data_IF_442176805369
#
_entry.id   IF_442176805369
#
_cell.length_a   1.000
_cell.length_b   1.000
_cell.length_c   1.000
_cell.angle_alpha   90.00
_cell.angle_beta   90.00
_cell.angle_gamma   90.00
#
_symmetry.space_group_name_H-M   'P 1'
#
loop_
_entity.id
_entity.type
_entity.pdbx_description
1 polymer ?
#
# COMPACT_ATOMS: atom_id res chain seq x y z
N UNK A 1 -7.67 -2.25 32.16
CA UNK A 1 -6.76 -2.05 31.41
C UNK A 1 -6.02 -2.13 30.29
N UNK A 2 -6.32 -2.95 29.28
CA UNK A 2 -6.43 -3.53 28.68
C UNK A 2 -6.89 -2.75 27.32
N UNK A 3 -7.66 -1.89 27.63
CA UNK A 3 -8.10 -0.93 26.54
C UNK A 3 -7.00 0.60 26.85
N UNK A 4 -5.85 0.38 27.51
CA UNK A 4 -4.93 1.80 27.18
C UNK A 4 -4.28 1.38 25.74
N UNK A 5 -3.69 2.61 25.39
CA UNK A 5 -3.51 2.97 24.04
C UNK A 5 -2.33 2.02 23.86
N UNK A 6 -1.08 2.31 24.36
CA UNK A 6 -0.33 1.24 24.48
C UNK A 6 -0.36 -0.39 24.30
N UNK A 7 -0.68 -0.49 25.50
CA UNK A 7 -1.38 -1.78 25.19
C UNK A 7 -2.15 -2.28 23.98
N UNK A 8 -3.46 -1.31 23.55
CA UNK A 8 -3.79 -1.80 22.10
C UNK A 8 -2.76 -1.61 20.98
N UNK A 9 -1.91 -0.87 21.12
CA UNK A 9 -0.96 -0.17 19.74
C UNK A 9 0.04 -1.94 19.93
N UNK A 10 0.59 -2.09 21.14
CA UNK A 10 1.58 -3.19 21.42
C UNK A 10 1.26 -4.65 20.89
N UNK A 11 -0.57 -4.94 20.92
CA UNK A 11 -1.10 -5.99 20.64
C UNK A 11 -0.89 -6.47 18.87
N UNK A 12 -0.45 -4.93 18.23
CA UNK A 12 -0.56 -5.38 16.68
C UNK A 12 0.86 -5.45 16.44
N UNK A 13 2.00 -5.59 17.39
CA UNK A 13 3.12 -5.58 17.50
C UNK A 13 3.49 -7.55 16.88
N UNK A 14 4.51 -7.77 15.73
CA UNK A 14 4.57 -9.13 15.77
C UNK A 14 5.52 -9.23 16.79
N UNK A 15 6.10 -10.57 17.58
CA UNK A 15 7.45 -10.73 18.29
C UNK A 15 8.73 -10.76 17.76
N UNK A 16 8.89 -10.61 16.64
CA UNK A 16 9.87 -9.77 16.31
C UNK A 16 10.27 -7.75 16.68
N UNK A 17 8.99 -7.08 16.35
CA UNK A 17 8.71 -6.23 16.69
C UNK A 17 8.94 -5.52 18.08
N UNK A 18 8.40 -6.29 19.04
CA UNK A 18 8.16 -6.24 19.78
C UNK A 18 9.74 -6.31 20.59
N UNK A 19 10.63 -7.19 20.09
CA UNK A 19 11.69 -7.63 20.29
C UNK A 19 12.78 -6.30 20.09
N UNK A 20 12.48 -5.70 19.09
CA UNK A 20 13.11 -4.26 18.62
C UNK A 20 12.94 -3.19 19.55
N UNK A 21 11.64 -3.55 19.61
CA UNK A 21 11.19 -1.83 20.70
C UNK A 21 11.64 -2.19 22.08
N UNK A 22 12.00 -3.39 22.64
CA UNK A 22 12.53 -3.43 23.63
C UNK A 22 14.03 -2.75 23.83
N UNK A 23 14.65 -3.10 22.62
CA UNK A 23 16.43 -2.57 22.53
C UNK A 23 16.46 -1.12 21.97
N UNK A 24 15.15 -0.60 21.91
CA UNK A 24 15.21 0.63 21.01
C UNK A 24 14.92 1.51 22.90
N UNK A 25 14.05 1.28 23.08
CA UNK A 25 14.10 1.56 24.59
C UNK A 25 14.79 1.82 25.63
N UNK A 26 16.00 0.95 25.29
CA UNK A 26 17.20 0.82 25.98
C UNK A 26 18.21 1.46 24.96
N UNK A 27 18.19 2.02 24.41
CA UNK A 27 19.14 3.36 23.74
C UNK A 27 18.95 4.35 23.89
N UNK A 28 20.46 4.85 24.30
CA UNK A 28 20.11 6.11 24.70
C UNK A 28 20.49 7.59 23.92
N UNK A 29 20.12 7.21 22.62
CA UNK A 29 19.85 8.07 22.10
C UNK A 29 18.46 8.14 21.73
N UNK A 30 17.28 7.94 22.23
CA UNK A 30 16.01 7.86 21.74
C UNK A 30 15.20 7.91 23.53
N UNK A 31 15.78 7.19 24.60
CA UNK A 31 15.41 6.96 25.63
C UNK A 31 16.51 6.80 26.73
N UNK A 32 16.29 7.41 27.67
CA UNK A 32 17.17 8.17 28.76
C UNK A 32 16.43 7.23 29.94
N UNK A 33 14.85 7.34 30.21
CA UNK A 33 14.11 7.26 31.52
C UNK A 33 14.20 6.39 31.41
N UNK A 34 14.73 5.15 32.72
CA UNK A 34 14.87 4.29 33.40
C UNK A 34 13.38 3.91 33.72
N UNK A 35 12.69 4.66 34.63
CA UNK A 35 11.11 3.70 34.70
C UNK A 35 10.11 3.62 33.46
N UNK A 36 10.76 4.59 32.13
CA UNK A 36 9.64 3.53 31.20
C UNK A 36 10.75 2.62 30.02
N UNK A 37 12.30 2.22 30.36
CA UNK A 37 12.54 0.78 30.01
C UNK A 37 12.36 -0.03 31.22
N UNK A 38 11.91 0.05 32.07
CA UNK A 38 11.41 -0.79 33.09
C UNK A 38 9.85 -1.30 32.56
N UNK A 39 9.16 -0.27 32.43
CA UNK A 39 7.79 -0.18 32.18
C UNK A 39 8.03 -1.42 30.88
N UNK A 40 8.36 -1.49 29.67
CA UNK A 40 9.03 -1.78 28.59
C UNK A 40 9.18 -3.17 28.64
N UNK A 41 10.58 -3.35 29.09
CA UNK A 41 10.72 -4.93 29.43
C UNK A 41 9.45 -5.65 30.19
N UNK A 42 9.08 -5.15 31.30
CA UNK A 42 7.67 -6.04 32.35
C UNK A 42 6.74 -6.03 30.88
N UNK A 43 6.53 -5.11 30.16
CA UNK A 43 5.33 -5.52 28.79
C UNK A 43 5.76 -6.61 27.69
N UNK A 44 6.94 -6.65 27.47
CA UNK A 44 7.86 -7.57 26.69
C UNK A 44 7.95 -8.92 27.47
N UNK A 45 8.03 -9.15 28.60
CA UNK A 45 8.07 -10.23 29.66
C UNK A 45 6.18 -11.27 29.09
N UNK A 46 5.84 -10.40 28.75
CA UNK A 46 4.06 -11.02 28.98
C UNK A 46 3.34 -10.76 27.63
N UNK A 47 4.38 -10.36 26.46
CA UNK A 47 3.51 -10.20 25.49
C UNK A 47 3.71 -11.47 24.98
N UNK A 48 3.00 -11.79 24.05
CA UNK A 48 1.19 -10.94 23.47
C UNK A 48 0.54 -11.32 24.23
N UNK A 49 0.31 -11.84 25.24
CA UNK A 49 -0.76 -11.90 26.04
C UNK A 49 -0.71 -10.72 27.01
N UNK A 50 -1.38 -9.71 26.68
CA UNK A 50 -1.76 -8.58 28.03
C UNK A 50 -3.46 -9.17 28.35
N UNK A 51 -3.58 -10.02 28.93
CA UNK A 51 -4.38 -10.44 30.49
C UNK A 51 -4.28 -9.61 31.27
N UNK A 52 -6.00 -9.33 31.70
CA UNK A 52 -6.55 -7.97 32.92
C UNK A 52 -5.70 -8.33 34.09
N UNK A 53 -5.22 -9.46 34.78
CA UNK A 53 -4.40 -9.77 35.81
C UNK A 53 -3.20 -9.59 35.48
N UNK A 54 -2.51 -9.63 34.30
CA UNK A 54 -0.88 -9.21 33.99
C UNK A 54 -1.13 -7.41 33.82
N UNK A 55 -1.71 -7.02 33.06
CA UNK A 55 -1.67 -5.20 33.07
C UNK A 55 -2.60 -4.76 33.81
N UNK A 56 -2.86 -5.22 35.14
CA UNK A 56 -3.22 -3.99 36.64
C UNK A 56 -2.47 -3.32 36.65
N UNK A 57 -3.22 -2.54 36.74
CA UNK A 57 -2.41 -0.96 37.36
C UNK A 57 -1.18 -1.49 38.79
N UNK A 58 -2.15 -1.84 39.26
CA UNK A 58 -1.14 -2.21 40.81
C UNK A 58 -0.54 -3.30 40.66
N UNK A 59 -0.63 -4.87 39.76
CA UNK A 59 0.34 -5.33 39.88
C UNK A 59 1.59 -4.90 38.61
N UNK A 60 1.46 -3.89 37.68
CA UNK A 60 2.37 -3.35 37.04
C UNK A 60 3.38 -2.23 38.08
N UNK A 61 2.68 -1.45 38.91
CA UNK A 61 3.12 -0.71 39.69
C UNK A 61 4.14 -1.15 40.50
N UNK A 62 3.46 -2.21 40.88
CA UNK A 62 4.81 -3.08 41.94
C UNK A 62 5.76 -3.72 41.45
N UNK A 63 6.01 -4.16 40.37
CA UNK A 63 7.31 -4.99 39.25
C UNK A 63 7.46 -3.47 39.06
N UNK A 64 7.36 -2.48 38.99
CA UNK A 64 8.26 -1.38 38.43
C UNK A 64 8.49 -0.22 39.90
N UNK A 65 8.34 -0.49 41.04
CA UNK A 65 8.13 -0.04 42.63
C UNK A 65 8.18 -0.85 43.41
N UNK A 66 8.97 -1.94 43.50
CA UNK A 66 8.62 -2.89 44.45
C UNK A 66 8.93 -1.62 46.15
N UNK A 67 7.70 -2.27 47.09
CA UNK A 67 8.17 -1.60 48.26
C UNK A 67 7.53 0.16 48.50
N UNK A 68 7.32 0.47 46.94
CA UNK A 68 6.69 1.73 47.43
C UNK A 68 5.19 1.45 47.20
N UNK A 69 4.14 2.69 48.10
CA UNK A 69 2.77 2.96 47.61
C UNK A 69 2.29 3.14 46.59
N UNK A 70 1.67 3.05 45.95
CA UNK A 70 0.72 2.86 44.18
C UNK A 70 0.09 4.49 44.03
N UNK A 71 1.18 4.79 43.24
CA UNK A 71 0.85 6.33 42.46
C UNK A 71 0.32 6.26 41.31
N UNK A 72 -1.05 6.63 41.05
CA UNK A 72 -1.39 6.44 40.07
C UNK A 72 -0.97 7.18 38.79
N UNK A 73 -0.26 8.72 39.62
CA UNK A 73 -0.39 10.04 38.50
C UNK A 73 1.63 9.53 37.74
N UNK A 74 2.23 8.81 38.60
CA UNK A 74 3.88 8.38 38.17
C UNK A 74 3.07 7.13 37.23
N UNK A 75 2.44 6.23 37.31
CA UNK A 75 2.54 5.56 36.46
C UNK A 75 1.97 5.70 35.11
N UNK A 76 0.74 6.71 34.58
CA UNK A 76 0.14 7.14 33.88
C UNK A 76 1.05 8.21 33.56
N UNK A 77 2.08 8.45 33.84
CA UNK A 77 3.69 9.48 33.15
C UNK A 77 4.10 8.56 32.12
N UNK A 78 4.61 7.38 33.10
CA UNK A 78 5.71 6.36 32.11
C UNK A 78 4.79 5.57 31.27
N UNK A 79 3.24 5.28 31.47
CA UNK A 79 2.81 5.15 29.62
C UNK A 79 2.34 5.91 28.76
N UNK A 80 2.24 6.66 29.46
CA UNK A 80 2.29 8.20 28.36
C UNK A 80 3.77 8.71 27.58
N UNK A 81 4.69 8.27 28.42
CA UNK A 81 6.13 8.21 27.59
C UNK A 81 6.63 7.23 26.66
N UNK A 82 6.00 6.03 27.24
CA UNK A 82 6.49 4.67 26.64
C UNK A 82 5.38 5.06 25.17
N UNK A 83 4.02 5.25 24.99
CA UNK A 83 2.83 5.60 24.20
C UNK A 83 4.01 6.23 23.28
N UNK A 84 4.63 7.35 23.39
CA UNK A 84 5.13 7.88 22.79
C UNK A 84 6.37 7.81 21.70
N UNK A 85 7.17 6.57 22.91
CA UNK A 85 8.62 6.11 22.28
C UNK A 85 8.42 4.73 21.22
N UNK A 86 6.84 4.21 21.45
CA UNK A 86 6.26 2.89 20.50
C UNK A 86 5.85 3.78 19.23
N UNK A 87 5.34 4.91 19.26
CA UNK A 87 4.64 6.11 18.04
C UNK A 87 6.16 6.24 16.98
N UNK A 88 7.34 6.74 17.83
CA UNK A 88 8.69 6.90 17.25
C UNK A 88 9.26 5.93 16.82
N UNK A 89 9.49 4.35 17.62
CA UNK A 89 9.86 2.96 17.24
C UNK A 89 9.26 2.69 15.70
N UNK A 90 7.73 2.72 15.85
CA UNK A 90 7.22 2.49 14.12
C UNK A 90 7.56 3.34 13.36
N UNK A 91 7.41 4.84 13.57
CA UNK A 91 7.74 5.81 12.41
C UNK A 91 9.29 5.60 11.81
N UNK A 92 10.38 4.78 12.77
CA UNK A 92 11.70 4.31 12.50
C UNK A 92 11.85 3.30 11.76
N UNK A 93 10.66 1.97 12.12
CA UNK A 93 10.79 1.15 11.64
C UNK A 93 10.12 0.87 10.13
N UNK A 94 8.68 1.80 10.02
CA UNK A 94 8.51 2.47 8.51
C UNK A 94 9.76 2.87 7.95
N UNK A 95 10.47 3.63 8.24
CA UNK A 95 11.68 4.49 7.68
C UNK A 95 12.90 3.49 7.12
N UNK A 96 12.74 2.34 8.16
CA UNK A 96 13.93 1.33 7.35
C UNK A 96 13.12 0.68 6.50
N UNK A 97 12.13 0.33 6.07
CA UNK A 97 11.39 -0.48 5.46
C UNK A 97 10.90 0.46 3.75
N UNK A 98 11.44 2.02 3.74
CA UNK A 98 11.72 2.78 2.55
C UNK A 98 13.18 2.87 2.46
N UNK A 99 13.83 2.71 2.15
CA UNK A 99 15.35 3.13 1.44
C UNK A 99 15.29 4.39 1.19
N UNK A 100 14.53 4.59 -0.23
CA UNK A 100 14.07 5.65 -1.18
C UNK A 100 14.13 6.97 -0.40
N UNK A 101 13.00 6.67 0.88
CA UNK A 101 12.90 7.76 1.73
C UNK A 101 14.10 8.18 2.54
N UNK A 102 15.04 7.20 3.39
CA UNK A 102 16.00 7.47 4.00
C UNK A 102 17.36 8.22 2.74
N UNK A 103 17.67 7.49 1.68
CA UNK A 103 18.19 8.63 0.54
C UNK A 103 18.40 9.38 0.13
N UNK A 104 17.05 10.21 0.56
CA UNK A 104 16.55 11.42 0.31
C UNK A 104 16.67 12.39 1.22
N UNK A 105 16.45 11.78 2.60
CA UNK A 105 17.06 12.71 4.04
C UNK A 105 18.50 12.51 3.85
N UNK A 106 19.29 11.62 3.55
CA UNK A 106 20.81 11.74 3.68
C UNK A 106 21.11 12.60 2.59
N UNK A 107 20.78 12.76 1.20
CA UNK A 107 21.09 13.76 0.24
C UNK A 107 20.97 15.44 0.98
N UNK A 108 19.79 15.88 1.39
CA UNK A 108 19.52 16.49 2.05
C UNK A 108 20.56 16.83 3.35
N UNK A 109 20.86 16.51 4.19
CA UNK A 109 21.20 16.43 5.04
C UNK A 109 23.10 16.59 4.62
N UNK A 110 23.46 16.12 3.52
CA UNK A 110 24.70 16.07 2.82
C UNK A 110 24.95 17.54 1.91
N UNK A 111 24.20 18.16 1.34
CA UNK A 111 23.97 19.56 1.51
C UNK A 111 24.09 20.10 1.89
N UNK A 112 22.92 20.25 3.23
CA UNK A 112 22.74 21.67 4.04
C UNK A 112 24.30 20.62 5.02
N UNK A 113 25.30 19.99 4.60
CA UNK A 113 26.73 20.10 5.46
C UNK A 113 27.82 20.64 4.83
N UNK A 114 27.36 20.86 3.75
CA UNK A 114 28.61 20.87 2.24
C UNK A 114 29.16 19.80 1.99
N UNK A 115 28.77 18.61 2.40
CA UNK A 115 29.53 17.27 2.19
C UNK A 115 29.38 16.78 0.21
N UNK A 116 29.86 18.12 -0.06
CA UNK A 116 29.44 17.42 -1.77
C UNK A 116 29.73 16.40 -2.73
N UNK A 117 31.11 16.00 -2.17
CA UNK A 117 31.27 14.72 -3.10
C UNK A 117 30.75 13.94 -2.35
N UNK A 118 30.41 13.27 -1.20
CA UNK A 118 29.33 12.79 -0.56
C UNK A 118 28.04 12.57 -1.00
N UNK A 119 27.43 13.81 -1.64
CA UNK A 119 26.78 14.29 -2.08
C UNK A 119 26.33 13.48 -3.15
N UNK A 120 27.25 13.87 -4.35
CA UNK A 120 27.11 13.14 -5.69
C UNK A 120 27.20 11.76 -5.90
N UNK A 121 28.05 11.45 -4.81
CA UNK A 121 28.02 9.71 -4.66
C UNK A 121 26.80 8.99 -4.54
N UNK A 122 26.06 10.02 -3.53
CA UNK A 122 24.77 9.16 -3.02
C UNK A 122 23.58 9.62 -3.88
N UNK A 123 23.32 10.52 -4.31
CA UNK A 123 22.88 10.90 -5.90
C UNK A 123 22.81 10.35 -6.49
N UNK A 124 24.12 9.75 -7.66
CA UNK A 124 23.94 8.98 -8.16
C UNK A 124 23.83 7.70 -7.81
N UNK A 125 23.78 6.51 -6.73
CA UNK A 125 23.41 6.07 -6.42
C UNK A 125 21.75 5.66 -5.71
N UNK A 126 21.36 6.59 -5.39
CA UNK A 126 19.91 6.87 -5.66
C UNK A 126 19.23 6.86 -7.15
N UNK A 127 19.74 7.51 -8.00
CA UNK A 127 19.17 7.33 -9.32
C UNK A 127 19.11 6.23 -10.17
N UNK A 128 20.40 5.51 -9.65
CA UNK A 128 20.40 4.19 -10.34
C UNK A 128 19.47 3.18 -10.01
N UNK A 129 18.94 3.35 -8.41
CA UNK A 129 18.24 2.54 -7.68
C UNK A 129 17.12 2.92 -8.35
N UNK A 130 16.05 4.18 -8.10
CA UNK A 130 15.34 4.54 -8.85
C UNK A 130 14.72 3.80 -10.41
N UNK A 131 16.21 3.78 -11.32
CA UNK A 131 16.04 3.18 -12.40
C UNK A 131 15.81 1.84 -12.14
N UNK A 132 16.60 1.12 -11.25
CA UNK A 132 16.02 -0.32 -11.25
C UNK A 132 15.23 -0.71 -10.30
N UNK A 133 14.31 0.25 -10.14
CA UNK A 133 13.13 -0.13 -10.12
C UNK A 133 12.14 -0.81 -10.42
N UNK A 134 11.26 -2.23 -9.47
CA UNK A 134 10.39 -2.64 -10.75
C UNK A 134 9.23 -2.31 -10.95
N UNK A 135 8.57 -1.58 -10.29
CA UNK A 135 7.62 -0.57 -10.30
C UNK A 135 7.65 0.56 -10.86
N UNK A 136 6.42 1.45 -11.42
CA UNK A 136 6.49 2.65 -12.60
C UNK A 136 4.99 3.14 -12.51
N UNK A 137 5.00 2.78 -10.78
CA UNK A 137 3.89 3.81 -10.47
C UNK A 137 4.00 5.59 -10.09
N UNK A 138 2.67 5.81 -9.61
CA UNK A 138 2.70 7.51 -9.14
C UNK A 138 3.74 7.81 -8.53
N UNK A 139 4.20 6.84 -7.06
CA UNK A 139 5.00 6.72 -6.13
C UNK A 139 6.15 6.59 -6.72
N UNK A 140 6.66 6.32 -7.72
CA UNK A 140 7.91 6.17 -8.63
C UNK A 140 8.25 7.46 -9.06
N UNK A 141 7.42 7.84 -9.65
CA UNK A 141 7.68 9.40 -10.48
C UNK A 141 7.93 10.25 -9.62
N UNK A 142 6.73 10.35 -8.37
CA UNK A 142 6.99 11.49 -7.05
C UNK A 142 8.28 11.22 -6.43
N UNK A 143 9.28 10.33 -6.67
CA UNK A 143 10.30 9.85 -6.11
C UNK A 143 11.42 10.83 -6.99
N UNK A 144 11.34 9.90 -8.18
CA UNK A 144 11.94 10.70 -9.13
C UNK A 144 11.86 12.52 -9.24
N UNK A 145 10.73 12.67 -8.92
CA UNK A 145 10.51 14.80 -8.75
C UNK A 145 11.19 14.97 -7.55
N UNK A 146 11.38 14.20 -6.72
CA UNK A 146 12.21 14.30 -5.43
C UNK A 146 13.09 14.76 -5.77
N UNK A 147 14.12 13.41 -5.99
CA UNK A 147 15.35 13.85 -6.47
C UNK A 147 15.78 14.81 -7.17
N UNK A 148 15.08 14.73 -8.42
CA UNK A 148 15.45 15.82 -9.73
C UNK A 148 15.63 17.45 -8.65
N UNK A 149 14.39 17.40 -7.71
CA UNK A 149 14.32 18.09 -6.83
C UNK A 149 15.50 18.90 -6.26
N UNK A 150 15.93 17.83 -5.34
CA UNK A 150 16.84 17.88 -4.47
C UNK A 150 18.07 18.20 -5.49
N UNK A 151 18.66 17.47 -6.27
CA UNK A 151 19.33 17.58 -7.71
C UNK A 151 19.72 19.39 -7.69
N UNK A 152 18.58 19.75 -8.31
CA UNK A 152 18.23 20.98 -8.50
C UNK A 152 18.64 22.63 -7.78
N UNK A 153 18.72 22.17 -6.64
CA UNK A 153 18.50 22.95 -5.27
C UNK A 153 20.24 22.84 -5.19
N UNK A 154 20.98 21.42 -5.23
CA UNK A 154 22.29 21.67 -5.09
C UNK A 154 23.34 22.43 -6.68
N UNK A 155 22.95 22.05 -7.02
CA UNK A 155 23.67 22.50 -8.61
C UNK A 155 23.34 23.96 -8.99
N UNK A 156 22.30 24.70 -8.13
CA UNK A 156 22.05 25.96 -8.37
C UNK A 156 23.05 26.37 -7.10
N UNK A 157 23.18 25.97 -6.18
CA UNK A 157 24.20 26.41 -4.80
C UNK A 157 25.45 26.53 -5.70
N UNK A 158 25.83 25.11 -6.22
CA UNK A 158 27.39 25.05 -6.16
C UNK A 158 28.08 25.52 -7.46
N UNK A 159 27.07 26.55 -8.51
CA UNK A 159 27.70 27.07 -9.20
C UNK A 159 28.26 26.20 -11.08
N UNK A 160 28.46 25.34 -10.42
CA UNK A 160 29.14 24.34 -11.54
C UNK A 160 27.81 24.40 -12.89
N UNK A 161 28.52 25.49 -13.74
CA UNK A 161 27.36 24.56 -14.91
C UNK A 161 27.92 23.92 -16.09
N UNK A 162 27.74 22.72 -15.41
CA UNK A 162 27.62 21.65 -16.14
C UNK A 162 26.31 21.66 -16.49
N UNK A 163 25.54 21.07 -17.79
CA UNK A 163 24.66 20.76 -18.62
C UNK A 163 23.76 20.19 -17.55
N UNK A 164 23.27 21.35 -16.62
CA UNK A 164 22.49 19.98 -15.28
C UNK A 164 21.30 20.32 -16.14
N UNK A 165 20.56 19.31 -16.37
CA UNK A 165 19.03 18.74 -16.56
C UNK A 165 18.24 18.10 -15.48
N UNK A 166 18.55 17.92 -14.29
CA UNK A 166 17.81 18.67 -13.59
C UNK A 166 16.26 19.15 -13.11
N UNK A 167 16.36 20.54 -13.51
CA UNK A 167 15.36 21.15 -13.77
C UNK A 167 14.12 20.50 -14.83
N UNK A 168 14.62 20.33 -16.11
CA UNK A 168 13.97 19.18 -16.80
C UNK A 168 13.52 18.17 -16.79
N UNK A 169 13.91 17.21 -16.12
CA UNK A 169 13.90 16.06 -15.71
C UNK A 169 13.01 16.32 -14.08
N UNK A 170 12.69 17.14 -13.46
CA UNK A 170 11.94 17.90 -12.47
C UNK A 170 10.52 18.00 -12.72
N UNK A 171 10.73 19.11 -13.71
CA UNK A 171 9.64 19.04 -14.39
C UNK A 171 8.67 17.97 -15.24
N UNK A 172 9.13 16.91 -16.09
CA UNK A 172 8.91 15.88 -16.62
C UNK A 172 8.44 14.91 -15.21
N UNK A 173 9.13 14.55 -14.87
CA UNK A 173 8.80 13.28 -13.27
C UNK A 173 7.56 13.97 -12.33
N UNK A 174 7.65 15.33 -12.83
CA UNK A 174 6.28 16.40 -11.69
C UNK A 174 5.02 16.17 -12.95
N UNK A 175 4.94 16.17 -13.98
CA UNK A 175 4.01 16.12 -15.02
C UNK A 175 3.36 14.64 -15.27
N UNK A 176 4.51 13.39 -15.41
CA UNK A 176 4.03 12.31 -14.97
C UNK A 176 3.36 11.81 -13.74
N UNK A 177 3.77 12.20 -12.62
CA UNK A 177 2.98 11.68 -11.63
C UNK A 177 1.83 12.70 -11.26
N UNK A 178 1.88 13.81 -11.65
CA UNK A 178 0.63 14.72 -11.64
C UNK A 178 -0.24 13.83 -12.89
N UNK A 179 -0.33 13.34 -14.06
CA UNK A 179 -1.32 12.92 -14.99
C UNK A 179 -1.32 10.93 -14.37
N UNK A 180 -0.41 10.11 -13.55
CA UNK A 180 -0.73 8.87 -12.90
C UNK A 180 -1.55 9.07 -11.70
N UNK A 181 -1.65 10.09 -10.94
CA UNK A 181 -2.37 10.18 -9.64
C UNK A 181 -3.87 11.07 -10.34
N UNK A 182 -3.51 11.91 -11.20
CA UNK A 182 -4.81 12.41 -11.89
C UNK A 182 -5.76 11.66 -12.09
N UNK A 183 -5.48 10.63 -12.83
CA UNK A 183 -5.95 9.95 -13.88
C UNK A 183 -6.56 8.63 -12.74
N UNK A 184 -5.91 8.53 -12.20
CA UNK A 184 -5.90 7.30 -11.21
C UNK A 184 -7.59 7.57 -10.07
N UNK A 185 -7.19 9.27 -9.39
CA UNK A 185 -8.26 10.15 -8.66
C UNK A 185 -9.78 9.89 -9.56
N UNK A 186 -9.24 10.23 -11.08
CA UNK A 186 -10.46 10.44 -11.94
C UNK A 186 -11.13 9.07 -12.24
N UNK A 187 -10.72 7.91 -12.71
CA UNK A 187 -11.15 6.63 -12.42
C UNK A 187 -12.01 6.57 -10.86
N UNK A 188 -11.07 6.51 -9.77
CA UNK A 188 -12.19 6.71 -8.36
C UNK A 188 -13.33 7.39 -8.35
N UNK A 189 -13.86 8.71 -8.92
CA UNK A 189 -14.41 9.73 -8.68
C UNK A 189 -15.34 8.89 -10.01
N UNK A 190 -15.47 8.83 -10.94
CA UNK A 190 -15.59 8.62 -12.15
C UNK A 190 -16.94 7.17 -11.62
N UNK A 191 -16.56 6.32 -10.32
CA UNK A 191 -16.93 5.11 -10.36
C UNK A 191 -17.97 5.03 -8.97
N UNK A 192 -17.10 6.43 -7.82
CA UNK A 192 -18.52 7.02 -6.70
C UNK A 192 -19.46 7.75 -7.57
N UNK A 193 -18.89 8.24 -8.53
CA UNK A 193 -20.13 9.66 -9.45
C UNK A 193 -21.33 8.70 -9.70
N UNK A 194 -21.04 7.18 -10.34
CA UNK A 194 -21.79 6.23 -10.67
C UNK A 194 -22.91 5.66 -9.43
N UNK A 195 -22.18 5.38 -8.27
CA UNK A 195 -22.61 4.39 -7.19
C UNK A 195 -23.47 5.34 -6.54
N UNK A 196 -22.82 6.82 -6.27
CA UNK A 196 -23.76 7.79 -5.48
C UNK A 196 -24.57 8.47 -6.06
N UNK A 197 -24.26 8.49 -7.26
CA UNK A 197 -25.18 9.74 -7.87
C UNK A 197 -24.90 11.32 -7.74
N UNK A 198 -23.79 11.20 -7.42
CA UNK A 198 -23.26 12.60 -7.13
C UNK A 198 -22.33 13.01 -8.37
N UNK A 199 -22.43 14.43 -8.63
CA UNK A 199 -21.85 14.95 -9.65
C UNK A 199 -20.63 15.35 -9.04
N UNK A 200 -19.29 14.97 -9.51
CA UNK A 200 -18.27 15.93 -8.99
C UNK A 200 -17.08 16.60 -10.29
N UNK A 201 -17.53 17.91 -9.92
CA UNK A 201 -17.21 18.85 -10.98
C UNK A 201 -15.06 19.16 -11.02
N UNK A 202 -14.44 18.28 -11.87
CA UNK A 202 -13.34 17.86 -11.88
C UNK A 202 -12.67 18.13 -13.32
N UNK A 203 -12.30 19.61 -13.36
CA UNK A 203 -11.53 20.20 -14.95
C UNK A 203 -10.66 19.94 -15.32
N UNK A 204 -9.96 19.59 -14.07
CA UNK A 204 -7.86 18.99 -14.45
C UNK A 204 -8.29 17.56 -14.94
N UNK A 205 -9.42 16.83 -14.78
CA UNK A 205 -9.14 15.57 -15.20
C UNK A 205 -9.19 15.47 -16.51
N UNK A 206 -10.24 16.33 -17.16
CA UNK A 206 -10.39 16.30 -18.55
C UNK A 206 -9.11 16.62 -19.25
N UNK A 207 -8.86 17.75 -18.46
CA UNK A 207 -7.39 18.18 -19.56
C UNK A 207 -6.24 17.10 -19.48
N UNK A 208 -6.43 16.36 -18.30
CA UNK A 208 -5.18 15.38 -17.86
C UNK A 208 -5.29 13.99 -19.56
N UNK A 209 -6.56 13.92 -19.49
CA UNK A 209 -7.04 13.51 -20.83
C UNK A 209 -6.88 13.34 -22.11
N UNK A 210 -7.29 14.98 -22.29
CA UNK A 210 -6.63 15.51 -23.35
C UNK A 210 -5.28 15.46 -23.80
N UNK A 211 -4.67 15.91 -22.63
CA UNK A 211 -3.11 16.05 -22.46
C UNK A 211 -2.26 14.41 -22.84
N UNK A 212 -2.97 13.39 -22.30
CA UNK A 212 -2.72 11.96 -22.77
C UNK A 212 -2.99 11.29 -24.08
N UNK A 213 -4.09 12.62 -24.72
CA UNK A 213 -4.11 11.95 -26.05
C UNK A 213 -3.81 12.76 -26.90
N UNK A 214 -3.29 13.82 -26.71
CA UNK A 214 -2.62 14.69 -27.87
C UNK A 214 -0.89 14.06 -27.75
N UNK A 215 -0.30 13.43 -26.43
CA UNK A 215 0.97 12.68 -26.87
C UNK A 215 0.80 11.43 -26.56
N UNK A 216 -0.60 10.78 -27.38
CA UNK A 216 -0.42 9.20 -26.53
C UNK A 216 0.86 8.33 -27.02
N UNK A 217 1.76 8.48 -28.31
CA UNK A 217 2.96 7.61 -28.10
C UNK A 217 3.82 8.04 -27.07
N UNK A 218 3.73 8.72 -26.10
CA UNK A 218 4.83 8.91 -25.46
C UNK A 218 4.11 9.02 -24.06
N UNK A 219 2.87 8.96 -23.84
CA UNK A 219 2.32 8.54 -22.61
C UNK A 219 1.82 6.80 -22.39
N UNK A 220 1.81 6.31 -23.78
CA UNK A 220 1.55 4.87 -23.67
C UNK A 220 3.21 4.43 -23.14
N UNK A 221 3.84 4.71 -23.44
CA UNK A 221 5.12 3.89 -22.78
C UNK A 221 5.54 4.33 -21.12
N UNK A 222 4.51 5.03 -20.63
CA UNK A 222 4.45 5.25 -19.11
C UNK A 222 3.36 4.52 -18.34
N UNK A 223 3.28 3.61 -17.76
CA UNK A 223 2.87 2.01 -17.27
C UNK A 223 1.59 2.73 -16.36
N UNK A 224 1.43 3.50 -15.16
CA UNK A 224 1.02 3.99 -14.74
C UNK A 224 -0.24 4.97 -15.46
N UNK A 225 0.10 5.75 -16.40
CA UNK A 225 -0.32 6.84 -17.14
C UNK A 225 -1.58 6.11 -18.12
N UNK A 226 -0.67 5.07 -18.81
CA UNK A 226 -1.35 4.42 -20.14
C UNK A 226 -2.67 3.16 -19.45
N UNK A 227 -2.36 2.61 -18.19
CA UNK A 227 -3.19 1.85 -17.78
C UNK A 227 -4.62 2.97 -16.96
N UNK A 228 -3.95 3.70 -16.38
CA UNK A 228 -4.98 4.86 -15.77
C UNK A 228 -6.22 5.71 -16.87
N UNK A 229 -5.30 5.84 -18.28
CA UNK A 229 -6.18 6.51 -19.14
C UNK A 229 -6.98 5.63 -20.09
N UNK A 230 -6.60 4.36 -20.13
CA UNK A 230 -7.61 3.37 -20.36
C UNK A 230 -8.50 3.20 -19.57
N UNK A 231 -8.53 2.77 -18.48
CA UNK A 231 -10.11 2.23 -17.26
C UNK A 231 -10.32 3.74 -17.35
N UNK A 232 -9.99 5.17 -17.64
CA UNK A 232 -10.78 6.50 -17.19
C UNK A 232 -11.96 6.13 -18.08
N UNK A 233 -11.38 6.14 -20.07
CA UNK A 233 -12.58 6.13 -20.79
C UNK A 233 -12.94 4.08 -21.02
N UNK A 234 -12.73 3.30 -19.74
CA UNK A 234 -14.27 2.55 -20.36
C UNK A 234 -14.54 2.54 -19.33
N UNK A 235 -14.58 3.48 -18.06
CA UNK A 235 -15.61 3.72 -16.87
C UNK A 235 -16.41 4.96 -17.80
N UNK A 236 -15.38 6.18 -18.22
CA UNK A 236 -16.57 7.11 -18.96
C UNK A 236 -17.06 6.94 -20.00
N UNK A 237 -16.95 6.43 -21.05
CA UNK A 237 -17.30 5.72 -22.24
C UNK A 237 -18.46 4.89 -22.33
N UNK A 238 -18.42 4.09 -21.72
CA UNK A 238 -18.68 2.34 -21.10
C UNK A 238 -18.71 1.63 -22.98
N UNK A 239 -17.91 1.90 -23.97
CA UNK A 239 -18.23 0.84 -24.69
C UNK A 239 -17.46 0.04 -24.41
N UNK A 240 -17.52 -1.46 -25.27
CA UNK A 240 -17.09 -2.50 -24.93
C UNK A 240 -15.92 -2.44 -26.10
N UNK A 241 -15.32 -1.97 -26.51
CA UNK A 241 -14.17 -1.54 -27.21
C UNK A 241 -12.86 -1.14 -25.90
N UNK A 242 -13.46 -0.20 -25.40
CA UNK A 242 -12.46 0.15 -24.41
C UNK A 242 -12.48 -0.95 -23.14
N UNK A 243 -13.22 -1.50 -22.97
CA UNK A 243 -12.94 -2.68 -22.56
C UNK A 243 -11.61 -3.46 -22.85
N UNK A 244 -12.06 -3.81 -23.91
CA UNK A 244 -10.67 -4.85 -24.47
C UNK A 244 -9.34 -3.94 -24.70
N UNK A 245 -9.62 -2.78 -24.73
CA UNK A 245 -8.39 -2.38 -24.97
C UNK A 245 -7.87 -1.69 -23.67
N UNK A 246 -8.81 -1.73 -21.93
CA UNK A 246 -7.90 -1.71 -20.72
C UNK A 246 -7.52 -3.11 -20.29
N UNK A 247 -8.35 -4.01 -20.87
CA UNK A 247 -8.18 -5.24 -20.52
C UNK A 247 -6.32 -5.66 -21.23
N UNK A 248 -6.20 -5.12 -22.53
CA UNK A 248 -5.24 -5.30 -23.12
C UNK A 248 -3.69 -4.44 -22.38
N UNK A 249 -3.83 -3.45 -21.71
CA UNK A 249 -2.87 -2.59 -20.78
C UNK A 249 -2.83 -3.15 -19.92
N UNK A 250 -3.73 -3.72 -19.35
CA UNK A 250 -3.52 -5.03 -17.97
C UNK A 250 -2.06 -6.10 -18.18
N UNK A 251 -2.30 -6.45 -19.17
CA UNK A 251 -1.53 -7.71 -19.88
C UNK A 251 -0.18 -7.47 -19.92
N UNK A 252 -0.32 -5.95 -20.85
CA UNK A 252 1.38 -5.63 -20.91
C UNK A 252 1.85 -4.30 -19.81
N UNK A 253 0.89 -3.79 -18.61
CA UNK A 253 1.51 -3.07 -17.49
C UNK A 253 1.23 -3.52 -16.00
N UNK A 254 0.95 -4.81 -16.13
CA UNK A 254 0.84 -5.22 -14.67
C UNK A 254 2.27 -5.93 -13.72
N UNK A 255 3.04 -5.98 -15.05
CA UNK A 255 4.45 -6.67 -14.21
C UNK A 255 4.95 -4.96 -13.66
N UNK A 256 4.94 -3.95 -13.92
CA UNK A 256 5.35 -2.75 -13.59
C UNK A 256 4.25 -2.00 -12.15
N UNK A 257 3.31 -2.41 -11.61
CA UNK A 257 2.12 -2.13 -10.93
C UNK A 257 2.05 -3.05 -9.60
N UNK A 258 2.13 -2.32 -8.47
CA UNK A 258 2.24 -3.01 -7.03
C UNK A 258 0.80 -3.98 -7.23
N UNK A 259 1.20 -4.73 -6.20
CA UNK A 259 -0.03 -5.84 -5.77
C UNK A 259 -1.21 -4.98 -5.32
N UNK A 260 -1.31 -3.64 -4.44
CA UNK A 260 -2.44 -3.42 -3.88
C UNK A 260 -3.17 -2.24 -5.20
N UNK A 261 -2.46 -1.90 -6.15
CA UNK A 261 -2.74 -0.76 -7.19
C UNK A 261 -3.68 -2.02 -8.32
N UNK A 262 -2.77 -3.36 -8.44
CA UNK A 262 -3.47 -4.01 -9.54
C UNK A 262 -4.93 -4.56 -8.56
N UNK A 263 -4.97 -4.63 -7.40
CA UNK A 263 -6.31 -5.07 -6.90
C UNK A 263 -6.92 -3.90 -7.26
N UNK A 264 -7.20 -2.50 -7.50
CA UNK A 264 -7.88 -1.84 -7.50
C UNK A 264 -8.42 -2.16 -9.29
N UNK A 265 -7.15 -2.25 -9.63
CA UNK A 265 -7.74 -2.00 -11.99
C UNK A 265 -8.65 -3.27 -11.72
N UNK A 266 -8.27 -4.53 -11.33
CA UNK A 266 -9.05 -5.65 -11.76
C UNK A 266 -10.49 -5.66 -10.94
N UNK A 267 -10.42 -4.56 -10.18
CA UNK A 267 -11.62 -4.54 -9.46
C UNK A 267 -12.98 -3.67 -10.59
N UNK A 268 -12.24 -2.45 -11.60
CA UNK A 268 -12.65 -2.08 -12.31
C UNK A 268 -13.20 -2.64 -13.59
N UNK A 269 -12.10 -3.66 -14.12
CA UNK A 269 -12.60 -4.60 -14.46
C UNK A 269 -13.67 -5.58 -14.52
N UNK A 270 -13.36 -5.87 -13.39
CA UNK A 270 -14.65 -7.06 -12.80
C UNK A 270 -15.61 -5.67 -12.74
N UNK A 271 -16.48 -5.05 -12.46
CA UNK A 271 -17.44 -3.89 -12.26
C UNK A 271 -17.99 -4.07 -13.95
N UNK A 272 -16.63 -3.46 -14.38
CA UNK A 272 -17.56 -3.32 -15.89
C UNK A 272 -18.24 -4.78 -16.83
N UNK A 273 -17.44 -6.05 -15.99
CA UNK A 273 -18.12 -7.36 -16.45
C UNK A 273 -19.38 -7.13 -15.81
N UNK A 274 -19.19 -7.26 -14.67
CA UNK A 274 -20.86 -7.22 -13.76
C UNK A 274 -21.73 -6.96 -14.63
N UNK A 275 -21.37 -5.44 -14.60
CA UNK A 275 -22.38 -4.31 -15.75
C UNK A 275 -23.33 -5.29 -16.75
N UNK A 276 -22.17 -5.76 -17.67
CA UNK A 276 -22.48 -6.17 -19.01
C UNK A 276 -23.22 -7.49 -18.98
N UNK A 277 -22.62 -8.67 -17.94
CA UNK A 277 -23.33 -9.75 -17.66
C UNK A 277 -25.09 -9.11 -17.09
N UNK A 278 -25.21 -8.31 -16.00
CA UNK A 278 -26.28 -7.97 -15.84
C UNK A 278 -27.18 -7.11 -16.56
N UNK A 279 -26.62 -6.79 -18.11
CA UNK A 279 -27.64 -6.71 -19.14
C UNK A 279 -28.29 -7.69 -20.01
N UNK A 280 -27.36 -8.82 -20.18
CA UNK A 280 -27.56 -10.07 -20.81
C UNK A 280 -26.49 -10.39 -21.19
N UNK A 281 -25.42 -9.80 -21.48
CA UNK A 281 -24.23 -9.97 -22.50
C UNK A 281 -23.36 -11.12 -21.98
N UNK A 282 -24.07 -12.33 -22.23
CA UNK A 282 -23.39 -13.13 -21.58
C UNK A 282 -21.67 -13.80 -21.89
N UNK A 283 -21.35 -12.89 -22.97
CA UNK A 283 -19.79 -13.45 -23.21
C UNK A 283 -18.95 -12.46 -22.47
N UNK A 284 -19.13 -11.84 -21.31
CA UNK A 284 -18.74 -11.27 -20.23
C UNK A 284 -18.39 -12.30 -19.12
N UNK A 285 -19.00 -13.30 -19.21
CA UNK A 285 -18.94 -14.68 -18.25
C UNK A 285 -17.49 -14.85 -17.96
N UNK A 286 -16.94 -14.92 -19.56
CA UNK A 286 -15.90 -15.67 -19.84
C UNK A 286 -14.57 -14.75 -19.63
N UNK A 287 -15.33 -13.77 -19.79
CA UNK A 287 -13.64 -12.11 -19.14
C UNK A 287 -14.07 -12.17 -17.96
N UNK A 288 -14.97 -12.47 -17.21
CA UNK A 288 -14.83 -12.18 -15.69
C UNK A 288 -14.33 -13.31 -15.01
N UNK A 289 -14.25 -14.57 -15.04
CA UNK A 289 -13.98 -15.81 -15.00
C UNK A 289 -12.19 -15.47 -15.31
N UNK A 290 -11.75 -15.63 -16.51
CA UNK A 290 -10.35 -14.93 -16.60
C UNK A 290 -9.68 -13.98 -15.86
N UNK A 291 -10.38 -12.93 -15.12
CA UNK A 291 -9.71 -11.94 -14.37
C UNK A 291 -9.37 -12.68 -12.90
N UNK A 292 -11.08 -13.53 -12.50
CA UNK A 292 -10.52 -14.22 -11.43
C UNK A 292 -9.79 -15.23 -11.52
N UNK A 293 -9.23 -16.09 -12.25
CA UNK A 293 -7.90 -16.75 -12.31
C UNK A 293 -6.42 -16.30 -12.55
N UNK A 294 -6.86 -14.67 -13.34
CA UNK A 294 -5.34 -14.53 -13.33
C UNK A 294 -4.61 -13.60 -11.74
N UNK A 295 -6.34 -12.91 -11.04
CA UNK A 295 -5.98 -12.67 -9.70
C UNK A 295 -5.87 -13.60 -8.50
N UNK A 296 -6.36 -14.92 -8.65
CA UNK A 296 -5.86 -15.74 -7.98
C UNK A 296 -4.61 -16.36 -8.41
N UNK A 297 -3.81 -16.41 -9.33
CA UNK A 297 -2.55 -17.16 -10.38
C UNK A 297 -1.48 -15.78 -9.63
N UNK A 298 -2.27 -14.60 -9.36
CA UNK A 298 -1.08 -13.52 -8.70
C UNK A 298 -1.13 -13.35 -7.24
N UNK A 299 -1.62 -14.41 -6.42
CA UNK A 299 -2.25 -14.13 -5.19
C UNK A 299 -3.07 -13.09 -4.71
N UNK A 300 -3.78 -12.60 -5.71
CA UNK A 300 -4.14 -10.67 -5.30
C UNK A 300 -5.81 -10.76 -4.41
N UNK A 301 -6.08 -11.97 -4.55
CA UNK A 301 -7.35 -11.95 -3.91
C UNK A 301 -7.08 -12.75 -2.12
N UNK A 302 -5.85 -13.07 -1.96
CA UNK A 302 -6.07 -13.48 -0.71
C UNK A 302 -5.18 -12.13 0.49
N UNK A 303 -6.30 -12.09 1.24
CA UNK A 303 -6.42 -11.35 2.21
C UNK A 303 -5.63 -11.79 4.01
N UNK A 304 -4.57 -11.53 4.74
CA UNK A 304 -3.86 -12.03 5.42
C UNK A 304 -3.97 -13.69 4.86
N UNK A 305 -3.43 -14.10 3.87
CA UNK A 305 -3.14 -15.46 3.69
C UNK A 305 -4.70 -16.17 3.28
N UNK A 306 -5.79 -15.16 3.54
CA UNK A 306 -6.94 -16.31 3.42
C UNK A 306 -8.11 -15.66 2.22
N UNK A 307 -8.74 -16.33 1.77
CA UNK A 307 -10.02 -16.11 0.33
C UNK A 307 -11.15 -15.56 1.55
N UNK A 308 -11.72 -14.61 1.16
CA UNK A 308 -13.44 -14.18 1.20
C UNK A 308 -14.04 -15.41 0.25
N UNK A 309 -15.50 -15.73 1.86
CA UNK A 309 -16.19 -16.29 0.81
C UNK A 309 -16.90 -15.82 0.36
N UNK A 310 -17.05 -14.34 -0.15
CA UNK A 310 -17.61 -14.00 -1.09
C UNK A 310 -16.89 -14.31 -2.49
N UNK A 311 -15.64 -13.81 -2.78
CA UNK A 311 -14.86 -14.50 -3.98
C UNK A 311 -14.97 -15.74 -3.68
N UNK A 312 -15.09 -16.86 -3.12
CA UNK A 312 -15.07 -17.96 -3.12
C UNK A 312 -16.00 -18.39 -3.99
N UNK A 313 -17.37 -18.25 -3.37
CA UNK A 313 -18.44 -18.15 -3.74
C UNK A 313 -18.75 -17.42 -5.50
N UNK A 314 -18.29 -16.44 -5.41
CA UNK A 314 -18.39 -15.69 -7.01
C UNK A 314 -18.01 -16.36 -7.91
N UNK A 315 -16.57 -16.52 -7.79
CA UNK A 315 -15.75 -17.38 -8.53
C UNK A 315 -16.45 -18.62 -9.48
N UNK A 316 -17.03 -19.73 -7.65
CA UNK A 316 -17.39 -20.74 -8.17
C UNK A 316 -19.00 -20.45 -8.93
N UNK A 317 -19.59 -19.93 -8.66
CA UNK A 317 -20.96 -19.20 -9.30
C UNK A 317 -20.77 -18.76 -10.98
N UNK A 318 -19.47 -18.16 -10.97
CA UNK A 318 -18.67 -17.75 -12.31
C UNK A 318 -18.90 -19.02 -13.45
N UNK A 319 -18.03 -20.05 -13.08
CA UNK A 319 -16.91 -21.20 -13.34
C UNK A 319 -18.48 -21.73 -13.62
N UNK A 320 -19.33 -22.56 -12.81
CA UNK A 320 -20.42 -23.55 -12.96
C UNK A 320 -21.50 -22.63 -14.12
N UNK A 321 -21.28 -21.10 -14.37
CA UNK A 321 -22.48 -20.60 -15.18
C UNK A 321 -21.89 -21.19 -16.41
N UNK A 322 -20.36 -21.25 -16.68
CA UNK A 322 -19.29 -21.70 -17.69
C UNK A 322 -19.34 -22.98 -18.59
N UNK A 323 -20.04 -23.77 -17.08
CA UNK A 323 -19.89 -25.15 -17.20
C UNK A 323 -18.22 -26.37 -17.14
N UNK A 324 -17.63 -24.78 -16.29
CA UNK A 324 -16.03 -25.56 -16.26
C UNK A 324 -16.21 -26.25 -15.30
N UNK A 325 -17.16 -27.59 -14.82
CA UNK A 325 -16.96 -28.06 -13.79
C UNK A 325 -15.49 -28.89 -12.97
N UNK A 326 -15.03 -29.63 -13.60
CA UNK A 326 -13.86 -30.07 -13.67
C UNK A 326 -12.74 -28.55 -12.88
N UNK A 327 -12.76 -27.47 -13.56
CA UNK A 327 -11.86 -26.64 -12.98
C UNK A 327 -12.81 -26.42 -11.55
N UNK A 328 -13.86 -26.02 -11.19
CA UNK A 328 -14.53 -26.06 -10.01
C UNK A 328 -14.58 -27.14 -9.09
N UNK A 329 -14.12 -27.72 -9.48
CA UNK A 329 -13.83 -29.10 -8.25
C UNK A 329 -12.54 -28.85 -7.69
N UNK A 330 -11.37 -28.99 -8.64
CA UNK A 330 -10.08 -28.50 -8.78
C UNK A 330 -9.96 -27.48 -7.59
N UNK A 331 -10.81 -26.26 -8.15
CA UNK A 331 -10.38 -25.11 -7.00
C UNK A 331 -11.23 -25.20 -5.85
N UNK A 332 -11.93 -25.73 -5.65
CA UNK A 332 -12.79 -26.30 -4.41
C UNK A 332 -12.47 -26.58 -3.39
N UNK A 333 -11.39 -27.75 -3.33
CA UNK A 333 -10.28 -28.50 -2.91
C UNK A 333 -8.97 -27.81 -2.64
N UNK A 334 -8.74 -27.33 -4.10
CA UNK A 334 -7.11 -26.27 -3.41
C UNK A 334 -7.69 -25.12 -2.90
N UNK A 335 -8.46 -24.17 -2.58
CA UNK A 335 -8.48 -22.75 -1.49
C UNK A 335 -9.41 -23.02 -0.51
N UNK A 336 -9.89 -24.42 -0.03
CA UNK A 336 -10.66 -24.81 1.11
C UNK A 336 -9.47 -24.36 2.83
N UNK A 337 -8.88 -24.72 2.18
CA UNK A 337 -8.03 -24.36 3.52
C UNK A 337 -7.37 -23.19 3.94
N UNK A 338 -7.47 -22.23 2.14
CA UNK A 338 -7.48 -20.44 2.44
C UNK A 338 -8.66 -19.77 2.69
N UNK A 339 -9.77 -20.33 3.01
CA UNK A 339 -11.05 -20.15 3.45
C UNK A 339 -10.88 -19.37 5.11
N UNK A 340 -11.58 -18.76 5.36
CA UNK A 340 -11.15 -17.92 6.64
C UNK A 340 -12.04 -19.29 7.63
N UNK A 341 -11.36 -19.68 9.14
CA UNK A 341 -11.22 -20.87 9.75
C UNK A 341 -12.63 -20.82 10.33
N UNK A 342 -13.50 -19.31 10.93
CA UNK A 342 -15.03 -19.59 10.93
C UNK A 342 -15.82 -19.47 10.03
N UNK A 343 -15.62 -19.64 8.86
CA UNK A 343 -16.66 -19.72 7.46
C UNK A 343 -16.20 -20.99 7.09
N UNK A 344 -14.80 -21.35 7.02
CA UNK A 344 -14.89 -22.84 5.90
C UNK A 344 -15.70 -23.52 5.90
N UNK A 345 -15.94 -24.40 6.55
CA UNK A 345 -16.92 -25.77 6.37
C UNK A 345 -18.16 -25.50 6.08
N UNK A 346 -18.47 -24.26 6.25
CA UNK A 346 -20.17 -23.77 5.45
C UNK A 346 -19.97 -23.46 4.09
N UNK A 347 -18.75 -22.15 3.85
CA UNK A 347 -18.61 -21.98 2.63
C UNK A 347 -18.18 -23.24 1.53
N UNK A 348 -17.25 -23.68 2.05
CA UNK A 348 -16.54 -25.55 1.25
C UNK A 348 -18.18 -26.26 0.92
N UNK A 349 -19.50 -26.54 2.01
CA UNK A 349 -19.95 -27.60 2.21
C UNK A 349 -21.22 -26.82 1.02
N UNK A 350 -21.41 -25.64 0.76
CA UNK A 350 -22.57 -24.88 0.26
C UNK A 350 -22.31 -24.99 -1.12
N UNK A 351 -20.60 -24.59 -1.68
CA UNK A 351 -20.51 -24.54 -3.29
C UNK A 351 -19.82 -25.71 -3.10
N UNK A 352 -19.84 -26.76 -3.03
CA UNK A 352 -19.61 -28.06 -3.40
C UNK A 352 -21.10 -28.74 -3.88
N UNK A 353 -21.61 -28.43 -2.89
CA UNK A 353 -23.33 -28.46 -3.32
C UNK A 353 -24.24 -27.67 -4.42
N UNK A 354 -23.96 -27.00 -4.63
CA UNK A 354 -24.54 -26.52 -5.79
C UNK A 354 -23.42 -26.59 -7.03
#
# INVERSE_FOLDING_TARGET
MHNNKLIILLKSFERREMTRFLEFSHSPYFNKHEGVQALIAYLSTIFPDFSERRCHREVIFRELFPGQPHVQSQLALLFTYASRLAEQFLAIEQLEEEPQNQELLLLRRLRARQQYKRYEKALKAAEEQARQAAFRDSNWYYHKYQLATEADYFYTLTAERRTDSSLEQKQLALDHFYLAEKLRDACEMEVRSHILKLHYAHPLAEWAVQEVERELETYSQEPAIAMYYRLYRMISEGETTRYFEARQALEDYQAFLPAPELKAIYNYLQNYCIQQINKGEEAFLKEIFRLYQAQLDHELLLESGHLSEWHYKNIVTTALRLQEMQWVQQFIEAFREKLPPEVRDNAYRFNLAS
#
